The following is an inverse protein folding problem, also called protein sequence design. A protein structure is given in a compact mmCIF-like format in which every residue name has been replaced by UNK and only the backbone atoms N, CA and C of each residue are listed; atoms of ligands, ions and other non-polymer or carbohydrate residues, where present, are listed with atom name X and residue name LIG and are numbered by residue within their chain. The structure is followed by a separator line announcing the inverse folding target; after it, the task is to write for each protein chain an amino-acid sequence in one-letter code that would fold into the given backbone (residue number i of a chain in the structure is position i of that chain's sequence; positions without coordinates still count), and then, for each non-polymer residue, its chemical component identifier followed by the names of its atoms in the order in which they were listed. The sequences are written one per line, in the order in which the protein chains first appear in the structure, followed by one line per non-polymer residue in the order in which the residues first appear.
data_IF_172136318815
#
_entry.id   IF_172136318815
#
_cell.length_a   1.000
_cell.length_b   1.000
_cell.length_c   1.000
_cell.angle_alpha   90.00
_cell.angle_beta   90.00
_cell.angle_gamma   90.00
#
_symmetry.space_group_name_H-M   'P 1'
#
loop_
_entity.id
_entity.type
_entity.pdbx_description
1 polymer ?
#
# COMPACT_ATOMS: atom_id res chain seq x y z
N UNK A 1 7.46 -19.09 62.16
CA UNK A 1 6.64 -17.89 61.28
C UNK A 1 6.95 -17.30 60.69
N UNK A 2 6.27 -17.59 58.82
CA UNK A 2 7.21 -16.94 57.96
C UNK A 2 6.91 -15.60 58.06
N UNK A 3 7.97 -15.12 57.26
CA UNK A 3 7.72 -13.25 57.31
C UNK A 3 6.86 -13.11 56.27
N UNK A 4 5.61 -12.43 56.70
CA UNK A 4 4.51 -11.76 55.85
C UNK A 4 5.34 -11.06 54.63
N UNK A 5 4.87 -11.41 53.26
CA UNK A 5 5.37 -10.61 52.29
C UNK A 5 4.88 -9.37 51.81
N UNK A 6 5.57 -8.09 51.80
CA UNK A 6 4.79 -6.94 51.57
C UNK A 6 4.07 -6.28 50.81
N UNK A 7 3.04 -5.78 51.21
CA UNK A 7 1.73 -5.89 49.84
C UNK A 7 1.66 -5.05 48.51
N UNK A 8 1.80 -6.13 47.62
CA UNK A 8 2.33 -5.96 45.94
C UNK A 8 3.18 -6.98 45.51
N UNK A 9 3.74 -7.89 46.49
CA UNK A 9 4.59 -8.64 45.86
C UNK A 9 3.86 -10.07 45.30
N UNK A 10 2.52 -9.58 45.37
CA UNK A 10 1.71 -11.21 44.72
C UNK A 10 1.52 -12.24 45.61
N UNK A 11 0.17 -12.90 45.40
CA UNK A 11 0.00 -14.64 46.49
C UNK A 11 1.04 -15.70 45.52
N UNK A 12 1.71 -16.39 46.64
CA UNK A 12 2.22 -17.66 45.59
C UNK A 12 1.91 -18.92 46.42
N UNK A 13 1.84 -19.88 46.27
CA UNK A 13 1.44 -21.41 46.34
C UNK A 13 1.82 -22.42 45.90
N UNK A 14 1.65 -24.16 46.89
CA UNK A 14 2.06 -24.61 45.60
C UNK A 14 0.83 -25.84 45.28
N UNK A 15 0.81 -25.85 43.98
CA UNK A 15 -1.11 -26.58 43.76
C UNK A 15 -0.74 -28.30 44.11
N UNK A 16 -1.56 -28.33 43.63
CA UNK A 16 -1.62 -30.16 44.47
C UNK A 16 -1.09 -30.90 43.00
N UNK A 17 -0.91 -30.92 41.76
CA UNK A 17 -0.26 -31.38 40.64
C UNK A 17 1.31 -30.88 40.31
N UNK A 18 1.60 -30.11 41.90
CA UNK A 18 3.32 -29.83 42.15
C UNK A 18 3.77 -28.88 40.90
N UNK A 19 2.97 -27.93 40.68
CA UNK A 19 3.19 -26.99 39.91
C UNK A 19 3.32 -25.38 41.09
N UNK A 20 4.03 -24.72 40.95
CA UNK A 20 3.96 -23.38 41.38
C UNK A 20 3.37 -21.97 40.98
N UNK A 21 2.00 -21.91 41.32
CA UNK A 21 1.04 -20.71 41.07
C UNK A 21 1.38 -19.66 42.02
N UNK A 22 1.24 -18.11 41.05
CA UNK A 22 1.33 -16.68 41.78
C UNK A 22 0.12 -16.40 40.86
N UNK A 23 -0.03 -14.95 41.44
CA UNK A 23 -0.90 -14.44 41.51
C UNK A 23 -0.43 -12.45 41.85
N UNK A 24 -1.12 -11.50 40.62
CA UNK A 24 -1.40 -10.39 40.91
C UNK A 24 -2.37 -9.82 40.43
N UNK A 25 -2.62 -8.86 41.18
CA UNK A 25 -3.65 -7.69 40.71
C UNK A 25 -3.25 -6.99 39.66
N UNK A 26 -3.86 -6.56 38.33
CA UNK A 26 -3.36 -6.02 37.63
C UNK A 26 -4.83 -5.41 36.47
N UNK A 27 -5.46 -5.01 37.59
CA UNK A 27 -6.92 -4.16 37.57
C UNK A 27 -8.00 -4.60 38.53
N UNK A 28 -8.97 -4.16 37.96
CA UNK A 28 -10.28 -3.74 38.38
C UNK A 28 -11.44 -4.06 37.74
N UNK A 29 -12.86 -4.93 38.15
CA UNK A 29 -13.53 -4.56 37.40
C UNK A 29 -14.44 -3.14 37.82
N UNK A 30 -15.31 -2.97 36.77
CA UNK A 30 -16.47 -1.91 37.01
C UNK A 30 -17.35 -2.35 38.25
N UNK A 31 -17.42 -3.40 39.42
CA UNK A 31 -17.88 -3.05 40.49
C UNK A 31 -17.01 -3.62 41.85
N UNK A 32 -15.25 -2.85 41.16
CA UNK A 32 -14.34 -3.17 42.71
C UNK A 32 -13.87 -4.47 42.35
N UNK A 33 -14.19 -5.25 41.90
CA UNK A 33 -13.29 -6.93 42.27
C UNK A 33 -12.21 -6.84 41.85
N UNK A 34 -11.09 -7.54 42.12
CA UNK A 34 -9.61 -7.78 41.57
C UNK A 34 -10.13 -8.15 39.94
N UNK A 35 -9.13 -7.51 39.20
CA UNK A 35 -8.04 -8.36 38.06
C UNK A 35 -7.33 -9.56 38.45
N UNK A 36 -7.11 -10.45 38.24
CA UNK A 36 -5.58 -11.54 38.58
C UNK A 36 -4.93 -11.84 37.35
N UNK A 37 -4.12 -11.67 37.25
CA UNK A 37 -2.98 -12.43 36.32
C UNK A 37 -2.28 -13.51 37.17
N UNK A 38 -2.52 -14.90 36.82
CA UNK A 38 -2.00 -15.90 36.81
C UNK A 38 -0.46 -16.56 36.30
N UNK A 39 0.22 -16.86 37.05
CA UNK A 39 1.53 -16.92 36.70
C UNK A 39 2.23 -18.16 36.95
N UNK A 40 2.72 -18.92 36.03
CA UNK A 40 3.06 -20.93 36.63
C UNK A 40 4.09 -20.41 36.21
N UNK A 41 5.25 -22.13 37.51
CA UNK A 41 6.61 -22.19 36.95
C UNK A 41 6.57 -23.89 37.94
N UNK A 42 7.77 -24.67 37.30
CA UNK A 42 7.83 -25.86 37.74
C UNK A 42 8.49 -25.75 39.31
N UNK A 43 9.20 -24.55 39.51
CA UNK A 43 9.96 -24.34 40.36
C UNK A 43 9.78 -23.00 41.12
N UNK A 44 9.61 -22.78 42.70
CA UNK A 44 9.08 -21.69 43.34
C UNK A 44 10.16 -20.67 42.73
N UNK A 45 11.36 -20.42 42.45
CA UNK A 45 12.67 -19.29 42.15
C UNK A 45 12.13 -19.28 40.78
N UNK A 46 11.67 -20.01 40.02
CA UNK A 46 11.28 -19.61 38.58
C UNK A 46 10.06 -19.21 38.96
N UNK A 47 9.11 -19.20 39.29
CA UNK A 47 7.91 -18.57 39.54
C UNK A 47 8.39 -17.53 40.28
N UNK A 48 9.16 -16.89 41.16
CA UNK A 48 9.54 -15.60 41.22
C UNK A 48 9.98 -14.68 40.43
N UNK A 49 10.87 -15.54 40.08
CA UNK A 49 11.18 -14.40 38.44
C UNK A 49 10.22 -14.01 37.81
N UNK A 50 9.08 -14.97 36.99
CA UNK A 50 8.22 -14.63 36.48
C UNK A 50 7.07 -13.64 37.38
N UNK A 51 7.03 -13.69 38.19
CA UNK A 51 6.26 -12.55 39.10
C UNK A 51 6.73 -11.28 39.15
N UNK A 52 7.96 -11.00 39.26
CA UNK A 52 8.35 -9.95 39.49
C UNK A 52 8.57 -9.52 37.71
N UNK A 53 9.16 -10.00 36.41
CA UNK A 53 8.88 -9.70 35.84
C UNK A 53 7.15 -9.13 34.85
N UNK A 54 6.01 -9.89 35.65
CA UNK A 54 5.04 -9.50 35.82
C UNK A 54 4.66 -8.33 36.37
N UNK A 55 5.09 -7.95 38.00
CA UNK A 55 4.81 -6.68 38.24
C UNK A 55 5.68 -5.52 37.61
N UNK A 56 6.90 -5.69 37.53
CA UNK A 56 7.27 -4.87 36.24
C UNK A 56 6.57 -4.15 35.23
N UNK A 57 5.90 -5.28 34.49
CA UNK A 57 4.53 -5.24 33.23
C UNK A 57 3.56 -4.57 33.55
N UNK A 58 3.35 -4.73 34.48
CA UNK A 58 1.96 -3.95 34.93
C UNK A 58 2.04 -3.11 35.95
N UNK A 59 3.49 -2.69 36.06
CA UNK A 59 3.04 -1.20 37.66
C UNK A 59 2.94 -0.31 36.48
N UNK A 60 2.15 0.49 36.73
CA UNK A 60 1.60 1.40 36.75
C UNK A 60 0.31 1.58 35.76
N UNK A 61 -0.07 -0.03 35.17
CA UNK A 61 -1.13 -0.41 34.29
C UNK A 61 -2.19 -1.12 34.80
N UNK A 62 -3.31 -0.12 35.13
CA UNK A 62 -5.11 -0.78 35.22
C UNK A 62 -5.88 -1.51 33.80
N UNK A 63 -5.92 -2.63 34.07
CA UNK A 63 -6.12 -3.55 33.00
C UNK A 63 -8.10 -3.07 33.33
N UNK A 64 -8.78 -3.48 31.92
CA UNK A 64 -9.94 -3.49 32.04
C UNK A 64 -10.67 -5.29 31.88
N UNK A 65 -11.97 -5.44 32.15
CA UNK A 65 -12.13 -6.71 31.90
C UNK A 65 -11.97 -7.77 30.28
N UNK A 66 -11.99 -5.96 29.81
CA UNK A 66 -11.74 -6.92 27.87
C UNK A 66 -10.42 -7.21 28.04
N UNK A 67 -9.73 -7.71 28.80
CA UNK A 67 -8.06 -7.84 28.64
C UNK A 67 -8.51 -9.30 28.98
N UNK A 68 -9.21 -10.14 29.38
CA UNK A 68 -9.98 -11.51 28.95
C UNK A 68 -10.32 -12.35 26.98
N UNK A 69 -10.67 -11.04 26.79
CA UNK A 69 -11.31 -11.10 25.35
C UNK A 69 -9.87 -11.88 24.58
N UNK A 70 -10.11 -12.93 23.36
CA UNK A 70 -9.61 -13.33 22.63
C UNK A 70 -8.70 -12.49 21.10
N UNK A 71 -7.48 -12.59 20.57
CA UNK A 71 -7.72 -11.32 19.77
C UNK A 71 -8.20 -11.52 18.51
N UNK A 72 -8.93 -12.51 18.21
CA UNK A 72 -10.53 -12.79 17.12
C UNK A 72 -10.99 -11.62 17.91
N UNK A 73 -11.70 -11.71 18.83
CA UNK A 73 -12.87 -10.85 18.84
C UNK A 73 -11.94 -9.33 19.43
N UNK A 74 -10.69 -9.17 19.72
CA UNK A 74 -10.46 -7.63 19.73
C UNK A 74 -10.06 -7.09 18.32
N UNK A 75 -9.78 -8.07 17.47
CA UNK A 75 -9.84 -7.37 16.08
C UNK A 75 -11.35 -6.91 15.20
N UNK A 76 -12.06 -7.88 15.32
CA UNK A 76 -13.32 -7.75 15.04
C UNK A 76 -13.69 -6.16 15.42
N UNK A 77 -13.83 -6.57 17.15
CA UNK A 77 -14.11 -5.10 18.01
C UNK A 77 -13.36 -3.48 17.35
N UNK A 78 -12.11 -3.90 17.24
CA UNK A 78 -11.06 -3.16 16.38
C UNK A 78 -11.54 -2.25 15.31
N UNK A 79 -11.67 -3.22 14.08
CA UNK A 79 -12.37 -3.36 13.10
C UNK A 79 -13.83 -2.14 13.00
N UNK A 80 -14.49 -2.64 13.85
CA UNK A 80 -15.58 -2.06 14.38
C UNK A 80 -15.87 -0.58 14.65
N UNK A 81 -15.30 -0.50 15.88
CA UNK A 81 -15.04 0.81 16.38
C UNK A 81 -14.11 1.91 16.23
N UNK A 82 -13.14 1.28 15.55
CA UNK A 82 -12.28 1.69 15.27
C UNK A 82 -11.67 2.14 14.06
N UNK A 83 -11.80 1.47 13.22
CA UNK A 83 -11.87 1.68 11.81
C UNK A 83 -13.05 1.90 10.87
N UNK A 84 -13.97 1.27 11.08
CA UNK A 84 -15.32 1.68 10.50
C UNK A 84 -15.32 3.00 9.88
N UNK A 85 -16.08 3.81 9.10
CA UNK A 85 -15.94 4.91 9.14
C UNK A 85 -14.65 5.81 9.00
N UNK A 86 -13.54 5.16 9.22
CA UNK A 86 -12.26 6.03 9.58
C UNK A 86 -11.35 6.01 8.05
N UNK A 87 -11.63 4.77 7.75
CA UNK A 87 -10.37 4.12 6.74
C UNK A 87 -11.80 3.84 5.36
N UNK A 88 -10.71 3.74 4.52
CA UNK A 88 -11.56 3.71 2.99
C UNK A 88 -12.01 1.99 2.87
N UNK A 89 -13.12 2.07 2.33
CA UNK A 89 -13.65 0.36 2.45
C UNK A 89 -12.85 -0.71 2.14
N UNK A 90 -12.21 0.07 0.59
CA UNK A 90 -10.95 -1.11 0.27
C UNK A 90 -10.11 -1.48 1.31
N UNK A 91 -9.55 -0.18 1.98
CA UNK A 91 -8.60 -0.47 3.10
C UNK A 91 -9.24 -1.48 4.48
N UNK A 92 -10.21 -1.17 4.68
CA UNK A 92 -11.24 -1.82 5.51
C UNK A 92 -11.41 -3.32 5.51
N UNK A 93 -11.65 -3.82 3.96
CA UNK A 93 -12.05 -5.06 3.53
C UNK A 93 -10.59 -5.74 3.37
N UNK A 94 -9.56 -4.85 2.95
CA UNK A 94 -8.00 -5.65 3.17
C UNK A 94 -7.23 -6.05 4.48
N UNK A 95 -7.72 -5.22 5.16
CA UNK A 95 -7.80 -5.51 6.73
C UNK A 95 -8.90 -6.79 7.21
N UNK A 96 -9.85 -6.94 7.17
CA UNK A 96 -11.06 -8.16 7.62
C UNK A 96 -10.10 -9.07 6.42
N UNK A 97 -9.83 -9.38 5.43
CA UNK A 97 -9.36 -10.31 4.70
C UNK A 97 -7.96 -10.37 5.82
N UNK A 98 -7.37 -9.95 5.89
CA UNK A 98 -6.09 -10.24 6.65
C UNK A 98 -5.92 -10.81 7.86
N UNK A 99 -7.23 -10.37 9.01
CA UNK A 99 -7.89 -10.51 9.96
C UNK A 99 -8.53 -12.64 10.07
N UNK A 100 -8.96 -12.80 9.01
CA UNK A 100 -9.97 -13.54 8.72
C UNK A 100 -8.72 -15.24 8.56
N UNK A 101 -8.10 -14.37 7.25
CA UNK A 101 -7.43 -16.05 6.42
C UNK A 101 -6.24 -15.69 7.12
N UNK A 102 -5.65 -14.92 7.53
CA UNK A 102 -3.75 -14.97 8.62
C UNK A 102 -3.78 -14.82 10.01
N UNK A 103 -4.74 -14.38 10.69
CA UNK A 103 -4.39 -13.93 11.88
C UNK A 103 -5.11 -14.78 12.56
N UNK A 104 -6.81 -15.03 12.83
CA UNK A 104 -7.50 -15.69 13.12
C UNK A 104 -6.69 -17.01 13.37
N UNK A 105 -7.06 -17.82 12.34
CA UNK A 105 -6.21 -18.89 11.99
C UNK A 105 -5.59 -19.69 12.50
N UNK A 106 -4.17 -18.68 13.06
CA UNK A 106 -2.92 -19.08 14.18
C UNK A 106 -2.89 -18.34 15.54
N UNK A 107 -3.38 -17.29 15.57
CA UNK A 107 -4.08 -16.65 17.12
C UNK A 107 -4.78 -16.03 17.67
N UNK A 108 -6.13 -16.29 16.77
CA UNK A 108 -7.15 -15.54 17.23
C UNK A 108 -7.76 -16.26 18.04
N UNK A 109 -8.00 -17.48 18.96
CA UNK A 109 -8.52 -17.98 19.45
C UNK A 109 -7.50 -17.77 20.77
N UNK A 110 -6.20 -17.35 20.90
CA UNK A 110 -5.72 -16.72 22.15
C UNK A 110 -6.17 -15.50 22.89
N UNK A 111 -5.88 -15.94 23.89
CA UNK A 111 -5.92 -14.14 25.16
C UNK A 111 -4.99 -13.11 24.47
N UNK A 112 -5.93 -11.90 24.45
CA UNK A 112 -4.91 -10.57 23.24
C UNK A 112 -3.90 -10.32 24.60
N UNK A 113 -4.09 -10.62 26.30
CA UNK A 113 -3.13 -10.46 26.80
C UNK A 113 -1.94 -11.09 27.47
N UNK A 114 -2.30 -12.57 26.88
CA UNK A 114 -1.15 -13.77 26.48
C UNK A 114 -0.62 -13.53 25.22
N UNK A 115 -0.56 -13.09 24.31
CA UNK A 115 0.04 -12.49 23.38
C UNK A 115 1.44 -12.09 23.25
N UNK A 116 2.42 -12.77 22.76
CA UNK A 116 4.13 -12.69 22.96
C UNK A 116 4.46 -11.57 21.64
N UNK A 117 5.55 -11.42 21.66
CA UNK A 117 6.80 -11.07 20.53
C UNK A 117 7.03 -12.39 19.82
N UNK A 118 6.99 -13.43 20.42
CA UNK A 118 7.63 -14.66 20.11
C UNK A 118 6.57 -15.57 19.19
N UNK A 119 5.08 -15.23 19.49
CA UNK A 119 3.87 -15.79 19.00
C UNK A 119 3.92 -15.03 17.67
N UNK A 120 3.76 -13.79 17.60
CA UNK A 120 3.85 -12.71 16.50
C UNK A 120 5.07 -13.08 15.57
N UNK A 121 6.04 -13.67 16.39
CA UNK A 121 6.69 -13.90 15.49
C UNK A 121 7.52 -15.54 14.87
N UNK A 122 6.41 -16.24 15.38
CA UNK A 122 6.19 -17.65 14.39
C UNK A 122 4.87 -17.59 13.60
N UNK A 123 4.25 -16.41 14.33
CA UNK A 123 2.95 -16.41 12.66
C UNK A 123 3.77 -15.54 11.53
N UNK A 124 4.40 -14.73 11.61
CA UNK A 124 5.33 -14.31 10.30
C UNK A 124 6.31 -15.07 9.49
N UNK A 125 6.61 -16.10 10.15
CA UNK A 125 6.99 -17.02 9.61
C UNK A 125 6.67 -18.32 8.96
N UNK A 126 5.14 -18.43 9.68
CA UNK A 126 4.49 -19.29 8.86
C UNK A 126 3.50 -19.19 8.16
N UNK A 127 3.26 -17.67 7.93
CA UNK A 127 3.03 -17.04 6.79
C UNK A 127 3.75 -16.93 5.70
N UNK A 128 5.17 -16.88 5.95
CA UNK A 128 5.98 -17.28 4.88
C UNK A 128 6.57 -17.95 4.02
N UNK A 129 5.76 -19.57 4.90
CA UNK A 129 6.27 -20.87 4.48
C UNK A 129 5.06 -21.45 3.68
N UNK A 130 4.19 -21.09 3.92
CA UNK A 130 2.57 -21.43 3.63
C UNK A 130 1.11 -21.11 4.12
N UNK A 131 1.66 -19.81 4.27
CA UNK A 131 0.61 -18.62 5.11
C UNK A 131 -1.11 -18.83 3.94
N UNK A 132 -0.64 -18.44 2.82
CA UNK A 132 -1.71 -18.11 1.46
C UNK A 132 -2.54 -19.10 0.96
N UNK A 133 -4.03 -18.61 1.32
CA UNK A 133 -5.18 -19.50 1.15
C UNK A 133 -5.56 -20.10 -0.15
N UNK A 134 -4.78 -19.45 -1.24
CA UNK A 134 -4.67 -19.68 -2.19
C UNK A 134 -3.46 -20.32 -2.98
N UNK A 135 -3.01 -21.35 -3.79
CA UNK A 135 -1.65 -21.40 -4.36
C UNK A 135 -1.44 -20.44 -5.67
N UNK A 136 -0.55 -19.89 -5.82
CA UNK A 136 0.00 -18.94 -6.80
C UNK A 136 0.06 -19.96 -8.18
N UNK A 137 0.43 -19.39 -9.32
CA UNK A 137 0.39 -19.72 -10.61
C UNK A 137 1.71 -20.70 -10.23
N UNK A 138 2.39 -21.00 -9.37
CA UNK A 138 3.93 -21.84 -9.20
C UNK A 138 3.66 -22.90 -8.11
N UNK A 139 2.17 -22.85 -7.31
CA UNK A 139 1.99 -23.82 -6.50
C UNK A 139 2.26 -23.32 -4.98
N UNK A 140 2.85 -22.03 -5.11
CA UNK A 140 3.76 -21.92 -3.76
C UNK A 140 2.27 -21.54 -3.14
N UNK A 141 1.72 -21.45 -1.43
CA UNK A 141 1.38 -21.03 -0.53
C UNK A 141 2.42 -19.81 -0.14
N UNK A 142 3.13 -19.30 -0.07
CA UNK A 142 4.08 -18.80 0.63
C UNK A 142 3.44 -17.31 0.22
N UNK A 143 3.42 -16.39 1.25
CA UNK A 143 2.86 -14.98 1.19
C UNK A 143 4.18 -13.99 0.88
N UNK A 144 4.11 -13.15 0.23
CA UNK A 144 5.08 -11.44 -0.18
C UNK A 144 5.44 -11.30 1.16
N UNK A 145 7.00 -11.12 1.67
CA UNK A 145 7.21 -10.11 2.44
C UNK A 145 6.54 -8.98 2.58
N UNK A 146 6.16 -8.17 1.73
CA UNK A 146 5.93 -6.74 1.50
C UNK A 146 3.74 -7.36 2.52
N UNK A 147 3.37 -8.33 1.87
CA UNK A 147 2.11 -8.79 2.53
C UNK A 147 2.22 -9.00 3.91
N UNK A 148 3.33 -9.61 4.28
CA UNK A 148 3.32 -10.32 5.72
C UNK A 148 3.67 -8.80 6.15
N UNK A 149 4.13 -7.96 6.02
CA UNK A 149 4.69 -6.24 6.70
C UNK A 149 3.31 -5.23 6.76
N UNK A 150 2.52 -5.46 5.70
CA UNK A 150 1.15 -5.11 5.90
C UNK A 150 0.26 -5.53 6.92
N UNK A 151 0.44 -7.01 7.12
CA UNK A 151 0.05 -7.53 8.11
C UNK A 151 0.20 -7.28 9.67
N UNK A 152 1.66 -7.17 9.47
CA UNK A 152 2.10 -6.68 10.69
C UNK A 152 1.52 -4.84 11.28
N UNK A 153 1.88 -4.00 10.16
CA UNK A 153 1.51 -2.87 10.53
C UNK A 153 0.21 -2.49 10.94
N UNK A 154 -0.92 -3.42 10.47
CA UNK A 154 -1.82 -3.56 10.92
C UNK A 154 -2.08 -4.09 12.05
N UNK A 155 -2.05 -4.94 12.54
CA UNK A 155 -1.64 -5.34 13.50
C UNK A 155 -1.06 -4.83 14.87
N UNK A 156 -0.06 -3.92 14.11
CA UNK A 156 0.75 -2.84 14.88
C UNK A 156 0.01 -2.46 15.43
N UNK A 157 -0.96 -1.76 14.72
CA UNK A 157 -2.26 -0.17 14.80
C UNK A 157 -3.15 -0.80 15.57
N UNK A 158 -3.95 -2.33 15.42
CA UNK A 158 -4.61 -2.79 16.75
C UNK A 158 -4.16 -3.01 18.07
N UNK A 159 -3.41 -3.33 18.12
CA UNK A 159 -2.00 -3.78 19.28
C UNK A 159 -1.97 -2.44 19.96
N UNK A 160 -1.67 -1.21 19.44
CA UNK A 160 -1.43 0.06 20.11
C UNK A 160 -3.01 0.68 21.11
N UNK A 161 -3.67 0.39 19.84
CA UNK A 161 -5.14 0.93 20.18
C UNK A 161 -5.56 -0.38 21.40
N UNK A 162 -5.55 -1.16 21.74
CA UNK A 162 -5.31 -2.30 22.99
C UNK A 162 -4.49 -1.98 23.76
N UNK A 163 -2.92 -1.14 23.69
CA UNK A 163 -2.77 -0.37 25.15
C UNK A 163 -3.35 0.55 25.46
N UNK A 164 -3.88 1.49 24.32
CA UNK A 164 -4.33 2.55 24.26
C UNK A 164 -5.68 2.28 25.19
N UNK A 165 -6.66 1.52 25.33
CA UNK A 165 -7.77 0.97 25.80
C UNK A 165 -7.13 0.17 27.03
N UNK A 166 -6.38 -0.06 27.56
CA UNK A 166 -5.82 -1.14 29.40
C UNK A 166 -6.28 -2.21 28.45
N UNK A 167 -6.23 -2.33 27.52
CA UNK A 167 -6.96 -3.78 27.30
C UNK A 167 -5.20 -4.91 27.48
N UNK A 168 -4.26 -4.42 27.28
CA UNK A 168 -2.49 -5.00 27.44
C UNK A 168 -1.92 -3.93 27.55
N UNK A 169 -0.84 -4.33 28.27
CA UNK A 169 0.37 -3.35 29.01
C UNK A 169 1.30 -2.92 28.20
N UNK A 170 1.25 -3.58 27.29
CA UNK A 170 2.68 -3.68 26.10
C UNK A 170 2.16 -4.16 24.61
N UNK A 171 2.57 -3.27 23.56
CA UNK A 171 2.24 -3.82 22.46
C UNK A 171 3.12 -4.96 22.26
N UNK A 172 2.70 -6.37 22.02
CA UNK A 172 3.86 -7.42 21.65
C UNK A 172 4.34 -7.57 20.14
N UNK A 173 3.61 -6.44 19.05
CA UNK A 173 4.43 -6.24 18.31
C UNK A 173 5.53 -5.10 17.63
N UNK A 174 5.98 -4.23 18.84
CA UNK A 174 7.27 -3.76 18.91
C UNK A 174 8.27 -4.49 18.62
N UNK A 175 8.61 -5.28 19.17
CA UNK A 175 9.83 -6.03 19.50
C UNK A 175 9.74 -6.97 18.37
N UNK A 176 8.83 -7.20 17.46
CA UNK A 176 8.61 -8.11 16.31
C UNK A 176 9.24 -7.40 15.11
N UNK A 177 9.91 -8.60 14.26
CA UNK A 177 10.80 -8.19 13.06
C UNK A 177 9.67 -8.87 12.06
N UNK A 178 9.14 -7.66 11.10
CA UNK A 178 8.66 -7.79 10.21
C UNK A 178 9.71 -8.03 8.68
N UNK A 179 9.15 -8.49 7.94
CA UNK A 179 9.68 -9.25 6.42
C UNK A 179 10.26 -7.57 5.88
N UNK A 180 11.55 -7.51 5.54
CA UNK A 180 12.04 -6.11 4.74
C UNK A 180 11.68 -6.23 3.62
N UNK A 181 10.20 -5.65 2.68
CA UNK A 181 9.58 -5.12 1.55
C UNK A 181 10.86 -5.26 0.38
N UNK A 182 11.26 -6.79 -0.01
CA UNK A 182 12.16 -6.59 -1.31
C UNK A 182 11.09 -5.94 -2.78
N UNK A 183 11.31 -4.19 -2.83
CA UNK A 183 10.58 -3.20 -3.87
C UNK A 183 11.21 -4.27 -5.22
N UNK A 184 10.09 -4.46 -5.97
CA UNK A 184 10.56 -4.87 -7.26
C UNK A 184 10.42 -3.73 -8.20
N UNK A 185 11.48 -3.97 -8.88
CA UNK A 185 11.69 -2.34 -9.77
C UNK A 185 10.55 -2.10 -10.69
N UNK A 186 10.02 -1.18 -11.41
CA UNK A 186 9.08 -0.57 -12.41
C UNK A 186 9.46 -1.34 -13.18
N UNK A 187 8.60 -1.89 -14.32
CA UNK A 187 8.92 -2.27 -15.74
C UNK A 187 8.21 -1.22 -16.43
N UNK A 188 9.72 -0.70 -17.53
CA UNK A 188 8.83 0.46 -17.87
C UNK A 188 9.13 -0.21 -19.81
N UNK A 189 8.33 0.36 -20.39
CA UNK A 189 8.45 -0.21 -21.90
C UNK A 189 9.36 0.53 -22.52
N UNK A 190 10.79 -0.03 -22.91
CA UNK A 190 11.56 1.01 -24.02
C UNK A 190 10.72 1.38 -25.56
N UNK A 191 11.50 2.26 -26.29
CA UNK A 191 10.83 2.65 -27.87
C UNK A 191 10.18 1.80 -28.22
N UNK A 192 11.06 0.81 -28.10
CA UNK A 192 11.18 0.03 -29.26
C UNK A 192 10.13 -0.95 -28.75
N UNK A 193 9.92 -1.53 -27.70
CA UNK A 193 9.04 -2.09 -27.10
C UNK A 193 7.54 -1.70 -26.80
N UNK A 194 7.49 -0.40 -26.74
CA UNK A 194 6.16 0.45 -26.90
C UNK A 194 5.70 0.31 -28.42
N UNK A 195 6.89 0.63 -29.61
CA UNK A 195 6.12 0.76 -30.87
C UNK A 195 5.62 -0.69 -30.81
N UNK A 196 5.85 -1.77 -30.66
CA UNK A 196 5.43 -3.18 -30.85
C UNK A 196 4.36 -3.11 -30.48
N UNK A 197 4.16 -2.82 -28.86
CA UNK A 197 3.01 -2.62 -28.05
C UNK A 197 1.42 -2.21 -28.61
N UNK A 198 2.26 -0.98 -29.31
CA UNK A 198 1.36 -0.42 -30.40
C UNK A 198 0.50 -0.89 -31.53
N UNK A 199 1.78 -1.62 -31.87
CA UNK A 199 1.35 -2.38 -33.52
C UNK A 199 0.13 -3.51 -32.96
N UNK A 200 0.00 -4.39 -31.65
CA UNK A 200 -0.28 -4.93 -31.40
C UNK A 200 -1.77 -4.71 -31.01
N UNK A 201 -1.68 -3.54 -30.39
CA UNK A 201 -3.27 -2.86 -29.88
C UNK A 201 -3.63 -1.99 -30.85
N UNK A 202 -3.13 -1.81 -32.25
CA UNK A 202 -3.58 -1.52 -33.47
C UNK A 202 -4.74 -2.32 -34.01
N UNK A 203 -4.39 -4.06 -34.00
CA UNK A 203 -5.34 -5.32 -34.69
C UNK A 203 -6.51 -5.43 -33.98
N UNK A 204 -6.42 -4.45 -32.45
CA UNK A 204 -7.70 -4.92 -31.33
C UNK A 204 -8.48 -4.14 -31.81
N UNK A 205 -9.70 -4.83 -32.28
CA UNK A 205 -11.14 -3.46 -32.61
C UNK A 205 -11.53 -3.32 -31.65
N UNK A 206 -11.53 -4.04 -30.41
CA UNK A 206 -12.33 -3.76 -29.18
C UNK A 206 -11.32 -2.75 -28.32
N UNK A 207 -10.01 -2.88 -28.09
CA UNK A 207 -9.35 -2.44 -26.91
C UNK A 207 -8.04 -1.76 -27.54
N UNK A 208 -8.46 -1.40 -28.56
CA UNK A 208 -7.35 -0.60 -29.63
C UNK A 208 -7.26 1.41 -28.66
N UNK A 209 -8.55 2.07 -28.73
CA UNK A 209 -8.96 3.03 -28.22
C UNK A 209 -8.64 3.34 -26.46
N UNK A 210 -9.20 2.23 -26.32
CA UNK A 210 -8.53 1.85 -24.64
C UNK A 210 -7.12 1.84 -24.24
N UNK A 211 -6.51 0.77 -24.67
CA UNK A 211 -5.18 1.24 -24.32
C UNK A 211 -4.30 2.26 -25.40
N UNK A 212 -4.15 2.41 -26.29
CA UNK A 212 -4.65 4.06 -26.95
C UNK A 212 -4.33 4.99 -25.98
N UNK A 213 -5.84 5.10 -25.41
CA UNK A 213 -6.02 6.17 -24.60
C UNK A 213 -5.06 6.65 -23.16
N UNK A 214 -4.99 5.13 -23.04
CA UNK A 214 -4.26 4.47 -21.29
C UNK A 214 -3.09 5.26 -21.91
N UNK A 215 -2.12 4.78 -22.63
CA UNK A 215 -0.67 5.01 -23.04
C UNK A 215 -0.62 6.66 -23.47
N UNK A 216 -1.50 7.43 -23.07
CA UNK A 216 -1.12 8.90 -23.75
C UNK A 216 -1.74 9.66 -22.96
N UNK A 217 -2.43 9.23 -21.78
CA UNK A 217 -3.00 9.91 -20.59
C UNK A 217 -2.62 9.57 -19.39
N UNK A 218 -1.66 8.06 -18.85
CA UNK A 218 -1.09 7.69 -17.55
C UNK A 218 -2.55 7.49 -17.00
N UNK A 219 -3.64 7.53 -17.19
CA UNK A 219 -4.35 7.25 -16.13
C UNK A 219 -4.71 5.95 -15.02
N UNK A 220 -4.91 6.09 -13.99
CA UNK A 220 -4.95 4.85 -13.13
C UNK A 220 -5.80 3.68 -13.84
N UNK A 221 -5.53 2.51 -13.95
CA UNK A 221 -6.66 1.49 -14.37
C UNK A 221 -8.20 1.64 -13.90
N UNK A 222 -8.36 1.50 -12.44
CA UNK A 222 -9.59 2.27 -12.09
C UNK A 222 -10.20 3.06 -12.38
N UNK A 223 -9.59 4.53 -13.06
CA UNK A 223 -10.03 6.21 -13.37
C UNK A 223 -10.57 6.01 -14.99
N UNK A 224 -9.49 5.41 -15.59
CA UNK A 224 -9.58 4.78 -17.39
C UNK A 224 -11.15 4.26 -17.33
N UNK A 225 -11.06 3.20 -16.57
CA UNK A 225 -12.66 2.06 -16.59
C UNK A 225 -13.58 3.15 -16.40
N UNK A 226 -13.76 3.95 -15.46
CA UNK A 226 -14.78 4.50 -14.97
C UNK A 226 -15.10 5.84 -15.89
N UNK A 227 -14.59 6.36 -16.88
CA UNK A 227 -14.63 7.32 -17.75
C UNK A 227 -16.30 7.01 -18.25
N UNK A 228 -16.75 8.50 -18.10
CA UNK A 228 -18.63 8.98 -18.85
C UNK A 228 -18.07 9.85 -20.22
N UNK A 229 -18.92 9.84 -21.26
CA UNK A 229 -19.12 10.71 -21.97
C UNK A 229 -19.39 12.47 -21.59
N UNK A 230 -19.96 12.20 -20.24
CA UNK A 230 -20.03 14.22 -19.18
C UNK A 230 -18.56 14.04 -18.97
N UNK A 231 -17.62 13.50 -19.09
CA UNK A 231 -16.37 13.90 -18.17
C UNK A 231 -15.58 14.82 -19.31
N UNK A 232 -15.80 13.70 -20.46
CA UNK A 232 -15.77 14.50 -22.19
C UNK A 232 -15.99 15.52 -22.71
N UNK A 233 -15.02 16.73 -22.74
CA UNK A 233 -15.40 18.27 -23.22
C UNK A 233 -14.67 18.02 -24.75
N UNK A 234 -15.33 17.57 -25.87
CA UNK A 234 -15.23 17.31 -27.14
C UNK A 234 -14.37 18.90 -27.67
N UNK A 235 -14.84 20.03 -27.37
CA UNK A 235 -14.39 21.14 -27.79
C UNK A 235 -13.54 21.96 -27.51
N UNK A 236 -13.35 21.56 -26.29
CA UNK A 236 -11.83 22.10 -25.28
C UNK A 236 -10.74 20.97 -25.13
N UNK A 237 -11.20 19.90 -26.05
CA UNK A 237 -10.59 18.75 -26.04
C UNK A 237 -9.74 18.13 -24.55
N UNK A 238 -10.53 18.46 -23.25
CA UNK A 238 -10.59 18.02 -22.23
C UNK A 238 -11.04 16.86 -21.65
N UNK A 239 -10.78 16.38 -20.71
CA UNK A 239 -10.87 15.02 -19.78
C UNK A 239 -10.96 14.98 -18.18
N UNK A 240 -12.14 15.38 -17.90
CA UNK A 240 -12.06 14.80 -16.16
C UNK A 240 -12.26 14.26 -15.49
N UNK A 241 -11.51 13.94 -14.72
CA UNK A 241 -11.33 12.69 -14.15
C UNK A 241 -11.71 12.74 -12.67
N UNK A 242 -12.74 12.38 -12.34
CA UNK A 242 -13.17 12.64 -11.37
C UNK A 242 -13.95 11.08 -10.04
N UNK A 243 -13.79 10.02 -11.15
CA UNK A 243 -14.43 9.03 -10.11
C UNK A 243 -13.55 7.84 -10.74
N UNK A 244 -13.51 6.54 -10.07
CA UNK A 244 -12.38 5.45 -10.36
C UNK A 244 -13.27 3.75 -9.68
N UNK A 245 -13.32 2.59 -10.34
CA UNK A 245 -13.59 1.84 -9.83
C UNK A 245 -12.96 1.51 -8.77
N UNK A 246 -13.23 0.64 -8.12
CA UNK A 246 -12.50 -0.19 -6.92
C UNK A 246 -12.93 -1.26 -6.67
N UNK A 247 -12.42 -2.39 -6.48
CA UNK A 247 -12.82 -4.02 -6.26
C UNK A 247 -13.26 -4.29 -4.92
N UNK A 248 -14.19 -5.07 -5.14
CA UNK A 248 -15.06 -5.30 -3.33
C UNK A 248 -14.63 -6.67 -2.89
N UNK A 249 -13.62 -7.06 -4.26
CA UNK A 249 -13.73 -8.68 -3.70
C UNK A 249 -14.53 -9.34 -4.76
N UNK A 250 -13.93 -10.77 -5.37
CA UNK A 250 -14.71 -11.92 -5.87
C UNK A 250 -14.83 -11.24 -7.50
N UNK A 251 -14.37 -10.07 -8.11
CA UNK A 251 -14.43 -9.74 -9.49
C UNK A 251 -15.63 -8.55 -9.23
N UNK A 252 -16.38 -8.40 -7.97
CA UNK A 252 -17.35 -6.74 -7.95
C UNK A 252 -16.58 -5.80 -7.87
N UNK A 253 -17.06 -4.81 -8.76
CA UNK A 253 -16.43 -3.31 -8.35
C UNK A 253 -17.37 -2.41 -8.43
N UNK A 254 -17.19 -1.21 -7.41
CA UNK A 254 -18.02 -0.25 -7.39
C UNK A 254 -17.18 1.01 -8.05
N UNK A 255 -17.89 1.98 -8.34
CA UNK A 255 -17.73 3.19 -8.59
C UNK A 255 -17.35 3.96 -6.71
N UNK A 256 -16.44 5.49 -6.98
CA UNK A 256 -16.33 5.94 -6.07
C UNK A 256 -15.31 7.06 -6.48
N UNK A 257 -15.44 8.02 -5.19
CA UNK A 257 -14.28 8.95 -5.76
C UNK A 257 -12.91 8.52 -6.08
N UNK A 258 -12.01 9.42 -6.62
CA UNK A 258 -11.04 9.35 -6.51
C UNK A 258 -10.03 9.20 -5.54
N UNK A 259 -8.99 8.62 -5.07
CA UNK A 259 -8.18 8.36 -3.98
C UNK A 259 -7.76 9.72 -3.19
N UNK A 260 -7.40 10.81 -3.74
CA UNK A 260 -7.15 12.15 -2.99
C UNK A 260 -7.98 13.17 -3.42
N UNK A 261 -8.42 14.43 -2.70
CA UNK A 261 -8.48 15.72 -3.92
C UNK A 261 -7.46 16.02 -5.53
N UNK A 262 -6.01 15.85 -5.09
CA UNK A 262 -5.45 16.04 -6.56
C UNK A 262 -5.78 14.60 -7.59
N UNK A 263 -6.64 13.75 -7.22
CA UNK A 263 -7.35 12.82 -7.97
C UNK A 263 -8.20 13.58 -8.84
N UNK A 264 -9.00 14.40 -8.16
CA UNK A 264 -10.22 15.31 -9.03
C UNK A 264 -9.44 16.33 -10.18
N UNK A 265 -9.13 15.66 -11.16
CA UNK A 265 -8.16 16.74 -12.05
C UNK A 265 -9.07 16.86 -13.26
N UNK A 266 -8.27 17.68 -14.07
CA UNK A 266 -8.99 17.59 -15.69
C UNK A 266 -7.66 18.06 -16.46
N UNK A 267 -7.49 17.13 -17.64
CA UNK A 267 -6.45 17.15 -17.93
C UNK A 267 -6.98 17.40 -19.53
N UNK A 268 -5.84 18.02 -20.44
CA UNK A 268 -6.11 18.35 -21.67
C UNK A 268 -5.42 16.90 -22.99
N UNK A 269 -6.14 17.03 -23.19
CA UNK A 269 -5.63 15.21 -24.01
C UNK A 269 -5.20 16.19 -25.36
N UNK A 270 -4.01 15.28 -25.51
CA UNK A 270 -3.57 15.24 -26.93
C UNK A 270 -4.41 14.97 -28.23
N UNK A 271 -4.39 16.06 -29.34
CA UNK A 271 -5.42 15.75 -30.48
C UNK A 271 -5.51 14.82 -30.99
N UNK A 272 -4.77 13.43 -30.71
CA UNK A 272 -5.03 12.15 -31.52
C UNK A 272 -5.86 11.62 -30.21
N UNK A 273 -5.74 11.64 -29.41
CA UNK A 273 -6.49 11.29 -28.52
C UNK A 273 -8.29 11.66 -28.49
N UNK A 274 -8.16 13.42 -28.52
CA UNK A 274 -9.43 14.00 -28.32
C UNK A 274 -10.24 13.71 -29.80
N UNK A 275 -9.85 13.27 -30.81
CA UNK A 275 -9.95 13.27 -32.05
C UNK A 275 -10.72 12.21 -32.49
N UNK A 276 -10.28 11.17 -31.52
CA UNK A 276 -10.19 9.97 -31.24
C UNK A 276 -11.87 9.34 -30.41
N UNK A 277 -11.79 9.76 -29.58
CA UNK A 277 -13.10 10.23 -28.53
C UNK A 277 -14.35 10.96 -29.50
N UNK A 278 -13.91 11.94 -30.00
CA UNK A 278 -14.85 12.59 -30.63
C UNK A 278 -15.46 11.49 -31.53
N UNK A 279 -14.76 10.89 -32.81
CA UNK A 279 -15.62 10.03 -33.52
C UNK A 279 -15.98 8.48 -32.48
N UNK A 280 -15.42 8.04 -31.55
CA UNK A 280 -16.10 6.79 -30.61
C UNK A 280 -17.27 7.53 -30.12
N UNK A 281 -17.32 8.82 -29.82
CA UNK A 281 -18.40 9.65 -29.03
C UNK A 281 -19.98 9.35 -30.09
N UNK A 282 -19.70 9.70 -31.28
CA UNK A 282 -20.54 9.60 -31.94
C UNK A 282 -21.66 8.18 -32.29
N UNK A 283 -20.61 7.19 -32.24
CA UNK A 283 -21.34 6.05 -32.60
C UNK A 283 -21.17 4.97 -31.18
N UNK A 284 -21.13 6.17 -30.00
CA UNK A 284 -21.85 5.09 -28.61
C UNK A 284 -23.14 4.76 -28.48
N UNK A 285 -23.55 4.09 -27.98
CA UNK A 285 -24.93 4.22 -27.34
C UNK A 285 -24.90 4.13 -25.43
N UNK A 286 -23.16 3.60 -25.14
CA UNK A 286 -23.28 3.33 -24.11
C UNK A 286 -23.40 5.06 -22.94
N UNK A 287 -23.11 5.34 -21.69
CA UNK A 287 -22.77 6.04 -21.01
C UNK A 287 -21.61 6.42 -20.43
N UNK A 288 -20.92 5.23 -21.00
CA UNK A 288 -19.38 5.27 -20.74
C UNK A 288 -18.60 5.57 -21.63
N UNK A 289 -17.29 5.63 -22.00
CA UNK A 289 -16.35 5.71 -22.67
C UNK A 289 -15.99 4.59 -23.55
N UNK A 290 -15.61 3.70 -21.84
CA UNK A 290 -15.04 2.32 -22.09
C UNK A 290 -16.06 1.63 -21.63
N UNK A 291 -17.20 0.69 -22.34
CA UNK A 291 -18.16 -0.03 -21.76
C UNK A 291 -17.51 -1.47 -21.84
N UNK A 292 -18.46 -2.05 -21.06
CA UNK A 292 -17.70 -3.47 -21.34
C UNK A 292 -18.20 -4.08 -22.39
N UNK A 293 -17.63 -5.34 -23.04
CA UNK A 293 -18.00 -5.20 -24.66
C UNK A 293 -19.15 -6.51 -24.77
N UNK A 294 -19.38 -7.04 -23.81
CA UNK A 294 -20.77 -7.67 -23.22
C UNK A 294 -21.91 -7.46 -23.31
N UNK A 295 -21.69 -6.03 -22.25
CA UNK A 295 -22.94 -5.36 -21.39
C UNK A 295 -22.60 -3.39 -21.47
N UNK A 296 -23.16 -3.27 -22.65
CA UNK A 296 -22.70 -1.88 -22.64
C UNK A 296 -23.61 -0.61 -21.90
N UNK A 297 -23.58 -1.34 -20.87
CA UNK A 297 -24.76 -0.59 -20.07
C UNK A 297 -23.49 -0.45 -18.75
N UNK A 298 -22.75 -1.33 -18.24
CA UNK A 298 -21.66 -1.33 -17.36
C UNK A 298 -20.11 -0.76 -17.89
N UNK A 299 -19.73 -0.34 -17.11
CA UNK A 299 -18.39 0.15 -16.99
C UNK A 299 -17.59 -0.87 -17.64
N UNK A 300 -16.31 -0.85 -18.16
CA UNK A 300 -15.19 -1.94 -18.61
C UNK A 300 -14.36 -2.48 -17.15
N UNK A 301 -14.57 -3.31 -16.99
CA UNK A 301 -14.07 -4.27 -15.85
C UNK A 301 -12.56 -4.30 -15.74
N UNK A 302 -12.06 -3.60 -14.67
CA UNK A 302 -10.18 -3.23 -14.63
C UNK A 302 -9.90 -4.91 -14.46
N UNK A 303 -10.31 -5.75 -14.19
CA UNK A 303 -9.97 -7.70 -14.53
C UNK A 303 -9.63 -7.87 -15.60
N UNK A 304 -10.90 -7.27 -16.71
CA UNK A 304 -11.21 -7.49 -17.76
C UNK A 304 -10.00 -7.19 -19.03
N UNK A 305 -9.92 -5.62 -18.47
CA UNK A 305 -8.68 -5.02 -18.87
C UNK A 305 -7.54 -5.30 -18.72
N UNK A 306 -6.82 -5.44 -17.25
CA UNK A 306 -5.59 -6.77 -16.94
C UNK A 306 -4.96 -7.51 -17.76
N UNK A 307 -6.28 -8.76 -17.84
CA UNK A 307 -5.99 -10.00 -18.86
C UNK A 307 -5.73 -9.63 -19.57
N UNK A 308 -6.36 -8.43 -20.93
CA UNK A 308 -6.37 -8.38 -22.17
C UNK A 308 -4.76 -7.78 -22.32
N UNK A 309 -4.54 -7.07 -21.69
CA UNK A 309 -2.82 -6.28 -21.56
C UNK A 309 -2.06 -7.59 -21.46
N UNK A 310 -2.58 -8.77 -20.40
CA UNK A 310 -1.52 -10.04 -20.74
C UNK A 310 -1.10 -10.70 -21.70
N UNK A 311 -2.71 -10.90 -22.50
CA UNK A 311 -2.67 -11.53 -23.69
C UNK A 311 -1.99 -10.45 -24.58
N UNK A 312 -2.01 -9.30 -24.76
CA UNK A 312 -1.06 -8.46 -25.76
C UNK A 312 -0.23 -8.89 -25.48
N UNK A 313 0.68 -8.74 -24.26
CA UNK A 313 1.77 -8.47 -23.88
C UNK A 313 2.79 -10.00 -24.66
N UNK A 314 1.49 -11.27 -24.39
CA UNK A 314 2.12 -12.40 -24.61
C UNK A 314 2.10 -12.77 -26.34
N UNK A 315 1.24 -11.93 -26.84
CA UNK A 315 0.94 -11.94 -28.10
C UNK A 315 1.93 -11.47 -29.30
N UNK A 316 2.51 -10.29 -28.37
CA UNK A 316 3.43 -9.91 -28.88
C UNK A 316 5.09 -9.70 -28.49
N UNK A 317 5.43 -10.51 -28.00
CA UNK A 317 6.43 -11.22 -27.08
C UNK A 317 6.71 -10.24 -26.21
N UNK A 318 6.63 -9.31 -26.01
CA UNK A 318 6.64 -8.15 -24.87
C UNK A 318 6.54 -9.01 -23.19
N UNK A 319 7.90 -8.13 -22.65
CA UNK A 319 7.80 -8.12 -20.99
C UNK A 319 6.65 -8.13 -20.63
N UNK A 320 6.70 -9.02 -19.44
CA UNK A 320 5.09 -9.43 -18.58
C UNK A 320 5.10 -7.94 -17.97
N UNK A 321 4.41 -6.62 -18.07
CA UNK A 321 4.35 -5.90 -17.22
C UNK A 321 3.05 -5.74 -16.64
N UNK A 322 2.79 -5.16 -15.73
CA UNK A 322 1.74 -4.75 -14.75
C UNK A 322 1.01 -3.57 -15.45
N UNK A 323 -0.77 -3.39 -15.13
CA UNK A 323 -1.33 -2.61 -15.71
C UNK A 323 -0.63 -1.01 -15.04
N UNK A 324 -0.18 -1.25 -14.16
CA UNK A 324 -0.01 0.27 -13.40
C UNK A 324 1.55 0.68 -14.49
N UNK A 325 2.53 -0.31 -14.78
CA UNK A 325 3.97 -0.22 -15.14
C UNK A 325 3.18 0.49 -16.59
N UNK A 326 2.14 0.90 -17.63
CA UNK A 326 1.83 1.44 -18.71
C UNK A 326 1.80 2.88 -18.43
N UNK A 327 1.32 3.28 -17.09
CA UNK A 327 1.39 4.59 -16.52
C UNK A 327 2.61 4.88 -16.00
N UNK A 328 3.74 3.98 -16.22
CA UNK A 328 4.99 4.71 -15.42
C UNK A 328 5.60 4.80 -16.95
N UNK A 329 5.59 3.75 -17.90
CA UNK A 329 5.84 3.78 -19.11
C UNK A 329 5.40 5.67 -19.82
N UNK A 330 4.36 5.84 -19.64
CA UNK A 330 3.67 7.33 -19.95
C UNK A 330 4.65 8.31 -19.48
N UNK A 331 4.81 8.11 -17.99
CA UNK A 331 5.33 9.11 -17.12
C UNK A 331 6.81 9.36 -17.65
N UNK A 332 7.94 8.06 -17.53
CA UNK A 332 9.17 8.23 -17.81
C UNK A 332 9.24 8.80 -19.36
N UNK A 333 8.38 8.41 -20.37
CA UNK A 333 8.43 9.11 -21.56
C UNK A 333 8.31 10.43 -21.87
N UNK A 334 7.50 10.76 -20.89
CA UNK A 334 6.78 12.27 -20.88
C UNK A 334 8.30 13.22 -20.25
N UNK A 335 9.10 12.77 -19.21
CA UNK A 335 9.94 13.50 -18.56
C UNK A 335 10.99 13.06 -19.57
N UNK A 336 11.67 12.30 -20.24
CA UNK A 336 12.68 12.44 -21.16
C UNK A 336 12.12 13.47 -22.31
N UNK A 337 10.87 13.49 -22.61
CA UNK A 337 10.57 14.29 -23.29
C UNK A 337 10.44 15.69 -22.89
N UNK A 338 10.96 16.20 -21.66
CA UNK A 338 10.82 17.47 -21.72
C UNK A 338 10.07 17.74 -20.58
N UNK A 339 9.05 17.12 -20.49
CA UNK A 339 7.67 17.74 -19.29
C UNK A 339 7.97 17.60 -18.13
N UNK A 340 8.00 19.07 -17.40
CA UNK A 340 8.21 18.62 -15.81
C UNK A 340 7.73 18.00 -15.03
N UNK A 341 8.53 17.95 -13.77
CA UNK A 341 7.76 16.47 -12.88
C UNK A 341 6.58 17.37 -12.01
N UNK A 342 6.81 18.80 -12.01
CA UNK A 342 5.17 19.18 -11.54
C UNK A 342 4.26 19.33 -12.14
N UNK A 343 4.52 19.39 -13.46
CA UNK A 343 3.21 19.08 -14.88
C UNK A 343 2.73 17.82 -14.76
N UNK A 344 3.72 17.07 -14.55
CA UNK A 344 3.36 15.60 -14.65
C UNK A 344 2.59 15.12 -13.70
N UNK A 345 3.14 15.59 -12.30
CA UNK A 345 2.34 15.39 -11.04
C UNK A 345 1.00 15.67 -11.19
N UNK A 346 0.56 17.00 -11.64
CA UNK A 346 -0.49 17.25 -12.08
C UNK A 346 -1.47 16.65 -12.63
N UNK A 347 -0.77 16.27 -13.95
CA UNK A 347 -1.62 15.21 -15.10
C UNK A 347 -1.50 13.93 -14.53
N UNK A 348 -1.06 13.50 -14.14
CA UNK A 348 -1.05 12.14 -13.43
C UNK A 348 -1.83 12.39 -12.04
N UNK A 349 -2.31 12.98 -11.27
CA UNK A 349 -2.85 13.34 -9.97
C UNK A 349 -2.00 12.38 -8.68
N UNK A 350 -0.73 13.10 -8.90
CA UNK A 350 0.05 12.59 -7.50
C UNK A 350 -0.28 14.05 -6.34
N UNK A 351 -0.25 13.23 -5.49
CA UNK A 351 -0.27 14.45 -4.02
C UNK A 351 0.91 15.03 -3.93
N UNK A 352 1.96 14.70 -4.59
CA UNK A 352 3.30 15.58 -3.75
C UNK A 352 4.83 15.30 -5.13
N UNK A 353 5.05 15.62 -5.39
CA UNK A 353 5.99 15.85 -6.61
C UNK A 353 6.90 15.67 -6.71
N UNK A 354 7.33 15.29 -5.08
CA UNK A 354 8.46 14.89 -4.71
C UNK A 354 8.53 12.90 -5.22
N UNK A 355 7.10 12.52 -4.93
CA UNK A 355 6.88 11.40 -5.63
C UNK A 355 6.91 10.62 -7.03
N UNK A 356 6.83 12.22 -8.03
CA UNK A 356 7.05 11.82 -9.36
C UNK A 356 8.57 11.56 -9.30
N UNK A 357 9.32 12.27 -8.94
CA UNK A 357 11.07 12.71 -9.03
C UNK A 357 11.26 11.37 -8.32
N UNK A 358 11.50 10.99 -7.34
CA UNK A 358 12.02 10.03 -6.63
C UNK A 358 11.44 8.86 -7.30
N UNK A 359 10.45 8.49 -8.11
CA UNK A 359 9.51 7.45 -8.99
C UNK A 359 10.23 7.58 -10.24
N UNK A 360 10.58 8.36 -10.75
CA UNK A 360 10.73 8.86 -12.25
C UNK A 360 12.24 9.65 -12.59
N UNK A 361 13.21 10.22 -11.47
CA UNK A 361 14.20 10.23 -11.86
C UNK A 361 15.60 9.52 -11.73
N UNK A 362 15.54 8.12 -12.04
CA UNK A 362 16.72 7.54 -12.36
C UNK A 362 17.09 8.29 -13.84
N UNK A 363 17.41 9.84 -13.48
CA UNK A 363 18.59 10.29 -14.63
C UNK A 363 19.03 9.36 -15.78
N UNK A 364 18.41 9.25 -16.91
CA UNK A 364 18.81 8.71 -17.76
C UNK A 364 20.44 9.34 -18.50
N UNK A 365 21.53 8.85 -19.40
CA UNK A 365 22.23 9.39 -19.74
C UNK A 365 21.75 10.56 -20.84
N UNK A 366 20.91 10.06 -21.27
CA UNK A 366 20.16 10.94 -22.41
C UNK A 366 19.42 12.06 -21.86
N UNK A 367 18.94 11.99 -20.61
CA UNK A 367 18.00 13.58 -19.99
C UNK A 367 19.42 14.38 -18.98
N UNK A 368 20.45 13.75 -19.03
CA UNK A 368 21.62 14.75 -18.83
C UNK A 368 22.68 15.26 -19.86
N UNK A 369 22.28 14.59 -21.16
CA UNK A 369 22.61 15.43 -22.04
C UNK A 369 22.14 16.60 -22.90
N UNK A 370 20.51 16.10 -22.76
CA UNK A 370 19.55 17.11 -23.10
C UNK A 370 19.36 18.66 -21.86
N UNK A 371 19.85 17.76 -20.66
CA UNK A 371 19.94 19.49 -19.63
C UNK A 371 21.16 19.86 -20.19
N UNK A 372 22.12 19.41 -20.30
CA UNK A 372 23.61 20.16 -21.00
C UNK A 372 23.43 20.66 -21.67
N UNK A 373 22.49 20.38 -23.11
CA UNK A 373 22.31 21.04 -24.34
C UNK A 373 21.09 22.11 -23.76
N UNK A 374 20.48 22.49 -22.75
CA UNK A 374 19.60 23.70 -22.48
C UNK A 374 20.29 24.37 -21.89
N UNK A 375 20.90 23.93 -21.09
CA UNK A 375 21.87 24.50 -20.11
C UNK A 375 23.02 25.43 -20.67
N UNK A 376 23.72 24.71 -21.77
CA UNK A 376 24.66 25.39 -22.67
C UNK A 376 23.83 26.34 -23.50
N UNK A 377 22.95 25.99 -24.58
CA UNK A 377 22.15 27.06 -25.04
C UNK A 377 21.77 28.16 -24.63
N UNK A 378 21.15 28.41 -23.34
CA UNK A 378 20.81 29.53 -22.42
C UNK A 378 22.30 30.25 -21.71
N UNK A 379 23.51 29.96 -21.76
CA UNK A 379 24.57 29.93 -21.24
C UNK A 379 25.29 31.03 -22.41
N UNK A 380 24.90 30.23 -23.57
CA UNK A 380 25.85 30.70 -24.89
C UNK A 380 24.90 31.97 -25.35
N UNK A 381 23.52 32.35 -25.03
CA UNK A 381 22.52 33.22 -25.32
C UNK A 381 22.77 34.19 -24.67
N UNK A 382 23.02 34.31 -23.35
CA UNK A 382 23.38 35.23 -22.23
C UNK A 382 25.04 35.55 -22.63
N UNK A 383 26.13 35.23 -22.71
CA UNK A 383 27.11 35.08 -22.96
C UNK A 383 28.19 34.70 -24.13
N UNK A 384 26.93 34.90 -25.18
CA UNK A 384 28.23 34.41 -26.38
C UNK A 384 28.76 33.42 -26.28
N UNK A 385 29.09 32.67 -27.85
CA UNK A 385 29.42 31.09 -27.61
C UNK A 385 31.14 31.22 -27.55
N UNK A 386 31.74 32.07 -27.45
CA UNK A 386 33.34 32.03 -26.79
C UNK A 386 33.03 32.67 -25.39
N UNK A 387 33.29 31.81 -23.85
CA UNK A 387 33.75 31.86 -22.79
C UNK A 387 35.17 31.89 -23.14
N UNK A 388 35.99 33.10 -22.84
CA UNK A 388 37.21 33.41 -22.93
C UNK A 388 37.67 32.60 -21.76
N UNK A 389 38.52 32.41 -21.47
CA UNK A 389 39.02 31.15 -20.45
C UNK A 389 39.65 32.75 -19.53
N UNK A 390 39.50 31.86 -18.15
CA UNK A 390 39.30 32.84 -16.85
C UNK A 390 41.44 33.20 -16.80
N UNK A 391 41.43 33.87 -17.06
CA UNK A 391 43.11 34.75 -16.83
C UNK A 391 43.53 35.05 -15.85
N UNK A 392 43.79 33.77 -15.10
CA UNK A 392 44.57 34.17 -13.56
C UNK A 392 45.79 35.81 -14.03
N UNK A 393 45.36 36.98 -13.58
CA UNK A 393 46.41 38.06 -13.52
C UNK A 393 47.01 37.79 -12.97
N UNK A 394 48.44 37.95 -13.15
CA UNK A 394 49.45 37.83 -13.00
C UNK A 394 49.61 39.39 -12.11
N UNK A 395 49.44 39.39 -10.93
CA UNK A 395 49.66 40.63 -9.89
C UNK A 395 51.22 40.60 -9.94
N UNK A 396 51.70 41.97 -11.08
CA UNK A 396 53.45 41.76 -11.22
C UNK A 396 53.56 42.54 -9.80
N UNK A 397 54.88 41.53 -9.08
CA UNK A 397 55.60 41.52 -8.45
C UNK A 397 56.39 43.19 -8.87
N UNK A 398 56.26 43.89 -8.06
CA UNK A 398 57.16 45.07 -8.52
C UNK A 398 58.07 45.74 -7.03
N UNK A 399 59.18 45.44 -7.13
CA UNK A 399 60.10 45.91 -6.18
C UNK A 399 60.19 46.53 -5.09
#
# INVERSE_FOLDING_TARGET
MGKRRPSGDGMVRKRDDGRWEGRIVVGHKANGDPIFRHVYAKTQKALTEKLHQSIECYQDVELTEDSRMTLGEWLDRWLAEYKDGTIRSGTLEGYRNYIENYIKPQLGGKQVSLITTQDVQRMYRRLKSGGRVREDAEGSKRLSDSTVRHIHTMLHGAMKAAVQAHIIPKNPTENATAPKSNYKPMQVLNEQELDTFLQAVQKDNIWRDFFYTELMTGLRRGEICALMWRDFDAKAGTLKISRTLHSKGQGVYALGDTKTSQGNRTIILPESVAALLRVRKKNSISQWIFPQPTSPELPMNPGTAYRRLKTLLEEAGLPSIRFHDLRHTFATHALTSGVDAKTLAGILGHTNASFTLDTYTHVTPDMREAAGGIVGGFMEDLFGKELKPWQRSEKQATD
#
